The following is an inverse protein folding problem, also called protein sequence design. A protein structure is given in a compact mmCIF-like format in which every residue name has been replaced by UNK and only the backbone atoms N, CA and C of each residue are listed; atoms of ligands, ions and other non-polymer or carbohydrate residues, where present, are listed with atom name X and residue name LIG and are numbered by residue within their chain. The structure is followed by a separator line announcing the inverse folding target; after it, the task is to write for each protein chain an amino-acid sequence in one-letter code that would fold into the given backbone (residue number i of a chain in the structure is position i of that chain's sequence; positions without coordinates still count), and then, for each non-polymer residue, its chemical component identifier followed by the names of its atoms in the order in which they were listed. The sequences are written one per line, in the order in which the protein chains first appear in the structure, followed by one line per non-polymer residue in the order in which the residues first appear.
data_IF_491657496442
#
_entry.id   IF_491657496442
#
_cell.length_a   1.000
_cell.length_b   1.000
_cell.length_c   1.000
_cell.angle_alpha   90.00
_cell.angle_beta   90.00
_cell.angle_gamma   90.00
#
_symmetry.space_group_name_H-M   'P 1'
#
loop_
_entity.id
_entity.type
_entity.pdbx_description
1 polymer ?
#
# COMPACT_ATOMS: atom_id res chain seq x y z
N UNK A 1 -23.87 -14.41 -1.69
CA UNK A 1 -24.07 -12.76 -2.43
C UNK A 1 -23.16 -12.37 -3.90
N UNK A 2 -23.71 -11.99 -4.78
CA UNK A 2 -23.45 -11.63 -6.16
C UNK A 2 -22.61 -9.84 -5.91
N UNK A 3 -21.59 -10.01 -6.29
CA UNK A 3 -21.65 -7.97 -6.52
C UNK A 3 -22.37 -7.69 -7.66
N UNK A 4 -23.21 -6.50 -7.36
CA UNK A 4 -23.81 -5.86 -8.64
C UNK A 4 -23.02 -4.59 -8.92
N UNK A 5 -23.35 -4.49 -9.96
CA UNK A 5 -22.80 -2.75 -10.36
C UNK A 5 -23.00 -1.41 -9.67
N UNK A 6 -24.33 -1.90 -8.97
CA UNK A 6 -24.61 -0.28 -8.11
C UNK A 6 -23.34 -0.95 -6.81
N UNK A 7 -23.13 -2.06 -6.21
CA UNK A 7 -22.22 -2.15 -5.05
C UNK A 7 -20.82 -1.70 -5.70
N UNK A 8 -20.35 -1.89 -6.88
CA UNK A 8 -18.78 -1.62 -6.95
C UNK A 8 -19.15 -0.30 -7.31
N UNK A 9 -19.63 0.69 -7.61
CA UNK A 9 -20.45 2.21 -7.84
C UNK A 9 -20.03 2.59 -6.75
N UNK A 10 -20.77 2.04 -5.94
CA UNK A 10 -20.83 2.80 -4.37
C UNK A 10 -19.84 2.96 -3.68
N UNK A 11 -18.57 1.52 -3.70
CA UNK A 11 -17.40 1.34 -3.07
C UNK A 11 -16.56 2.15 -4.05
N UNK A 12 -16.54 2.17 -5.28
CA UNK A 12 -15.49 3.03 -5.84
C UNK A 12 -15.81 4.75 -5.68
N UNK A 13 -16.86 5.45 -5.51
CA UNK A 13 -17.46 6.72 -4.80
C UNK A 13 -16.94 6.98 -3.88
N UNK A 14 -16.74 6.01 -2.72
CA UNK A 14 -16.30 6.38 -0.90
C UNK A 14 -14.77 6.04 -1.36
N UNK A 15 -14.21 5.12 -1.90
CA UNK A 15 -13.02 5.22 -1.83
C UNK A 15 -11.96 6.92 -2.47
N UNK A 16 -11.38 7.17 -1.69
CA UNK A 16 -10.27 8.16 -2.66
C UNK A 16 -9.64 7.84 -2.98
N UNK A 17 -9.40 8.94 -4.57
CA UNK A 17 -8.71 8.38 -5.73
C UNK A 17 -7.97 7.98 -5.95
N UNK A 18 -6.93 8.85 -4.63
CA UNK A 18 -5.29 8.10 -4.44
C UNK A 18 -5.29 6.50 -4.27
N UNK A 19 -6.26 6.23 -3.95
CA UNK A 19 -6.38 4.39 -3.20
C UNK A 19 -6.87 4.03 -4.58
N UNK A 20 -7.43 3.94 -6.02
CA UNK A 20 -7.50 3.33 -6.78
C UNK A 20 -6.53 2.24 -6.88
N UNK A 21 -5.12 3.18 -7.34
CA UNK A 21 -4.02 2.22 -7.98
C UNK A 21 -3.20 0.84 -7.01
N UNK A 22 -4.35 1.32 -5.62
CA UNK A 22 -3.58 -0.17 -4.53
C UNK A 22 -5.24 -1.19 -4.78
N UNK A 23 -5.89 -0.71 -5.56
CA UNK A 23 -7.33 -1.73 -5.33
C UNK A 23 -7.05 -2.38 -5.76
N UNK A 24 -7.34 -4.15 -5.50
CA UNK A 24 -7.38 -4.92 -6.08
C UNK A 24 -8.72 -5.95 -5.97
N UNK A 25 -9.11 -6.47 -7.45
CA UNK A 25 -10.31 -7.16 -7.44
C UNK A 25 -10.28 -8.82 -7.24
N UNK A 26 -10.29 -9.08 -6.26
CA UNK A 26 -10.84 -10.31 -5.80
C UNK A 26 -11.94 -11.16 -6.82
N UNK A 27 -11.57 -11.91 -7.69
CA UNK A 27 -12.62 -12.83 -8.72
C UNK A 27 -12.84 -14.26 -7.78
N UNK A 28 -14.08 -14.40 -7.76
CA UNK A 28 -14.40 -16.57 -7.28
C UNK A 28 -13.19 -17.20 -7.32
N UNK A 29 -12.74 -17.20 -8.53
CA UNK A 29 -11.68 -18.34 -8.75
C UNK A 29 -10.45 -17.91 -8.08
N UNK A 30 -10.40 -17.45 -7.19
CA UNK A 30 -9.70 -16.46 -6.22
C UNK A 30 -8.23 -15.78 -7.30
N UNK A 31 -8.56 -15.86 -8.40
CA UNK A 31 -7.48 -14.44 -9.33
C UNK A 31 -7.56 -13.54 -9.07
N UNK A 32 -6.75 -12.86 -8.79
CA UNK A 32 -6.77 -11.05 -8.46
C UNK A 32 -6.26 -10.42 -9.60
N UNK A 33 -6.87 -9.05 -9.59
CA UNK A 33 -6.48 -7.88 -10.73
C UNK A 33 -6.32 -6.84 -9.62
N UNK A 34 -5.33 -6.56 -10.22
CA UNK A 34 -4.53 -4.87 -9.37
C UNK A 34 -5.24 -4.03 -10.73
N UNK A 35 -6.40 -2.97 -9.46
CA UNK A 35 -6.59 -2.17 -10.51
C UNK A 35 -5.90 -0.89 -10.77
N UNK A 36 -4.87 -0.44 -12.17
CA UNK A 36 -4.49 0.85 -11.82
C UNK A 36 -5.61 2.35 -12.65
N UNK A 37 -6.76 1.66 -13.92
CA UNK A 37 -7.46 2.69 -13.99
C UNK A 37 -9.09 2.28 -14.07
N UNK A 38 -10.11 2.45 -13.48
CA UNK A 38 -11.74 2.21 -14.03
C UNK A 38 -11.76 2.79 -15.28
N UNK A 39 -11.96 2.48 -16.43
CA UNK A 39 -12.57 3.35 -17.87
C UNK A 39 -14.01 3.61 -17.33
N UNK A 40 -14.90 2.43 -17.50
CA UNK A 40 -16.00 2.68 -17.16
C UNK A 40 -16.74 1.60 -16.66
N UNK A 41 -18.11 1.55 -16.14
CA UNK A 41 -19.12 0.84 -15.44
C UNK A 41 -20.26 0.79 -16.66
N UNK A 42 -20.08 -0.77 -16.64
CA UNK A 42 -21.34 -1.33 -17.95
C UNK A 42 -22.81 -2.02 -17.48
N UNK A 43 -23.23 -2.10 -17.69
CA UNK A 43 -24.58 -2.57 -16.81
C UNK A 43 -24.42 -4.59 -16.07
N UNK A 44 -23.50 -4.66 -16.97
CA UNK A 44 -23.12 -6.14 -17.25
C UNK A 44 -22.19 -6.72 -16.03
N UNK A 45 -20.74 -5.59 -16.60
CA UNK A 45 -19.51 -5.84 -16.11
C UNK A 45 -18.95 -4.52 -15.82
N UNK A 46 -17.73 -4.69 -15.46
CA UNK A 46 -16.83 -3.54 -15.23
C UNK A 46 -15.28 -3.46 -15.96
N UNK A 47 -15.01 -2.18 -16.61
CA UNK A 47 -14.21 -2.18 -18.00
C UNK A 47 -13.24 -1.37 -17.06
N UNK A 48 -11.70 -1.85 -16.72
CA UNK A 48 -10.64 -0.89 -16.46
C UNK A 48 -9.00 -1.95 -17.14
N UNK A 49 -8.58 -0.65 -16.96
CA UNK A 49 -6.65 -1.28 -17.34
C UNK A 49 -5.95 -1.84 -15.41
N UNK A 50 -5.40 -2.80 -15.86
CA UNK A 50 -4.60 -3.33 -14.76
C UNK A 50 -3.76 -4.47 -14.96
N UNK A 51 -3.62 -5.18 -14.17
CA UNK A 51 -2.78 -6.20 -13.79
C UNK A 51 -2.76 -7.13 -12.97
N UNK A 52 -2.95 -8.72 -13.59
CA UNK A 52 -3.00 -9.98 -12.84
C UNK A 52 -1.67 -9.85 -11.78
N UNK A 53 -2.08 -10.24 -10.83
CA UNK A 53 -1.26 -10.28 -9.44
C UNK A 53 -0.33 -11.57 -9.70
N UNK A 54 0.74 -11.58 -9.45
CA UNK A 54 1.89 -12.40 -9.76
C UNK A 54 2.30 -12.33 -11.57
N UNK A 55 2.11 -11.57 -11.81
CA UNK A 55 2.21 -11.15 -13.70
C UNK A 55 3.57 -9.61 -13.58
N UNK A 56 4.38 -9.87 -14.08
CA UNK A 56 4.78 -8.51 -14.66
C UNK A 56 4.08 -7.69 -15.91
N UNK A 57 3.40 -8.15 -15.82
CA UNK A 57 2.57 -7.51 -17.66
C UNK A 57 1.43 -6.56 -17.29
N UNK A 58 2.01 -5.45 -17.21
CA UNK A 58 0.77 -4.05 -16.80
C UNK A 58 0.00 -4.00 -18.34
N UNK A 59 -0.76 -2.61 -17.50
CA UNK A 59 -1.68 -2.01 -18.49
C UNK A 59 -2.30 -3.21 -19.70
N UNK A 60 -3.17 -4.16 -18.94
CA UNK A 60 -3.72 -5.00 -19.75
C UNK A 60 -5.55 -4.05 -19.30
N UNK A 61 -5.61 -4.29 -20.39
CA UNK A 61 -8.03 -4.23 -19.90
C UNK A 61 -8.45 -5.26 -20.03
N UNK A 62 -9.21 -5.23 -18.83
CA UNK A 62 -9.85 -6.22 -18.57
C UNK A 62 -11.41 -6.01 -18.64
N UNK A 63 -12.10 -7.10 -19.10
CA UNK A 63 -13.64 -6.43 -19.16
C UNK A 63 -14.50 -8.18 -17.96
N UNK A 64 -14.56 -7.36 -16.33
CA UNK A 64 -15.06 -8.38 -15.53
C UNK A 64 -16.75 -8.53 -15.38
N UNK A 65 -17.08 -9.43 -15.11
CA UNK A 65 -18.60 -9.31 -15.13
C UNK A 65 -18.41 -8.94 -13.61
N UNK A 66 -19.81 -8.78 -13.05
CA UNK A 66 -19.97 -8.07 -11.70
C UNK A 66 -19.85 -9.42 -10.99
N UNK A 67 -20.74 -10.57 -11.27
CA UNK A 67 -20.85 -11.49 -10.94
C UNK A 67 -19.84 -12.31 -10.61
N UNK A 68 -18.61 -12.53 -11.11
CA UNK A 68 -17.54 -12.59 -11.32
C UNK A 68 -16.48 -11.88 -9.90
N UNK A 69 -16.96 -11.04 -9.26
CA UNK A 69 -15.79 -9.98 -8.46
C UNK A 69 -16.69 -10.97 -6.90
N UNK A 70 -15.89 -11.21 -6.26
CA UNK A 70 -16.39 -11.96 -4.94
C UNK A 70 -15.99 -10.71 -3.70
N UNK A 71 -14.70 -10.00 -4.06
CA UNK A 71 -14.91 -8.41 -3.51
C UNK A 71 -13.59 -7.57 -3.10
N UNK A 72 -13.97 -6.44 -3.45
CA UNK A 72 -12.82 -5.60 -3.46
C UNK A 72 -11.61 -5.32 -2.19
N UNK A 73 -10.70 -5.22 -2.13
CA UNK A 73 -9.49 -4.95 -1.13
C UNK A 73 -8.63 -3.81 -1.77
N UNK A 74 -8.32 -3.05 -0.34
CA UNK A 74 -6.93 -2.19 -0.54
C UNK A 74 -6.04 -3.10 -0.20
N UNK A 75 -5.04 -3.11 -1.39
CA UNK A 75 -3.68 -3.57 -0.94
C UNK A 75 -2.56 -2.95 -0.34
N UNK A 76 -2.93 -2.23 1.00
CA UNK A 76 -1.94 -2.05 2.00
C UNK A 76 -3.08 -2.04 3.29
N UNK A 77 -2.04 -1.90 4.56
CA UNK A 77 -2.83 -1.31 5.85
C UNK A 77 -3.97 0.09 5.44
N UNK A 78 -4.95 -0.22 6.17
CA UNK A 78 -6.00 0.45 6.40
C UNK A 78 -6.40 0.44 7.62
N UNK A 79 -6.07 1.44 9.07
CA UNK A 79 -6.91 1.82 9.86
C UNK A 79 -8.45 1.76 10.01
N UNK A 80 -9.02 1.12 11.42
CA UNK A 80 -10.41 1.15 10.90
C UNK A 80 -11.30 2.71 10.62
N UNK A 81 -10.47 3.55 11.36
CA UNK A 81 -11.08 5.13 11.38
C UNK A 81 -10.90 5.03 9.84
N UNK A 82 -10.04 5.53 9.19
CA UNK A 82 -9.34 5.64 7.86
C UNK A 82 -10.93 4.77 6.91
N UNK A 83 -11.11 3.47 7.39
CA UNK A 83 -12.03 3.16 6.84
C UNK A 83 -13.01 3.55 7.05
N UNK A 84 -13.85 4.14 7.98
CA UNK A 84 -14.85 4.86 8.80
C UNK A 84 -14.96 6.18 7.62
N UNK A 85 -13.93 7.09 7.47
CA UNK A 85 -13.81 8.29 6.95
C UNK A 85 -14.29 8.17 5.66
N UNK A 86 -14.07 7.34 4.45
CA UNK A 86 -14.10 7.09 3.28
C UNK A 86 -15.90 7.29 3.45
N UNK A 87 -16.61 6.85 4.27
CA UNK A 87 -18.27 6.02 4.52
C UNK A 87 -18.77 8.34 4.74
N UNK A 88 -17.91 8.52 4.81
CA UNK A 88 -18.11 10.35 5.74
C UNK A 88 -18.24 10.41 7.23
N UNK A 89 -17.77 9.24 7.94
CA UNK A 89 -17.43 8.83 9.80
C UNK A 89 -16.86 9.88 10.64
N UNK A 90 -17.12 10.61 11.10
CA UNK A 90 -16.19 11.63 12.20
C UNK A 90 -16.42 10.88 13.56
N UNK A 91 -14.96 11.50 14.38
CA UNK A 91 -14.72 11.01 15.65
C UNK A 91 -14.53 9.61 15.86
N UNK A 92 -13.85 8.62 15.01
CA UNK A 92 -13.69 7.24 15.73
C UNK A 92 -11.98 7.66 15.65
N UNK A 93 -12.14 7.15 17.05
CA UNK A 93 -10.20 7.33 17.30
C UNK A 93 -9.89 5.91 17.07
N UNK A 94 -8.66 5.24 16.27
CA UNK A 94 -8.17 3.88 16.06
C UNK A 94 -7.49 3.89 17.74
N UNK A 95 -7.77 2.26 18.13
CA UNK A 95 -7.03 2.06 19.36
C UNK A 95 -5.56 2.33 19.74
N UNK A 96 -4.72 1.51 18.13
CA UNK A 96 -3.91 1.98 18.30
C UNK A 96 -3.06 3.48 18.69
N UNK A 97 -4.02 4.27 17.79
CA UNK A 97 -3.68 5.57 17.95
C UNK A 97 -3.80 6.00 19.72
N UNK A 98 -4.36 5.67 20.52
CA UNK A 98 -3.91 6.05 21.60
C UNK A 98 -2.88 5.66 22.25
N UNK A 99 -2.35 4.37 21.85
CA UNK A 99 -1.34 3.92 22.76
C UNK A 99 -0.09 5.02 22.09
N UNK A 100 0.87 4.94 21.18
CA UNK A 100 1.80 5.94 20.80
C UNK A 100 1.38 7.22 21.34
N UNK A 101 0.86 8.01 21.50
CA UNK A 101 0.40 9.01 22.54
C UNK A 101 0.84 9.47 24.13
N UNK A 102 1.29 8.54 24.42
CA UNK A 102 1.60 7.92 25.92
C UNK A 102 3.20 8.21 25.81
N UNK A 103 3.80 8.66 24.25
CA UNK A 103 5.53 8.49 24.86
C UNK A 103 5.86 9.98 24.46
N UNK A 104 5.22 10.84 24.11
CA UNK A 104 5.97 12.48 23.54
C UNK A 104 5.55 13.43 24.52
N UNK A 105 6.19 12.87 25.66
CA UNK A 105 6.38 13.94 26.94
C UNK A 105 7.55 14.43 26.84
N UNK A 106 7.75 15.33 26.10
CA UNK A 106 9.03 15.93 26.76
C UNK A 106 10.86 15.64 26.65
N UNK A 107 10.63 15.87 25.07
CA UNK A 107 12.41 16.67 24.26
C UNK A 107 12.38 17.60 24.19
N UNK A 108 13.23 18.77 24.62
CA UNK A 108 13.08 19.98 24.98
C UNK A 108 14.13 20.41 23.94
N UNK A 109 14.05 21.62 23.33
CA UNK A 109 15.27 21.64 22.61
C UNK A 109 16.22 22.35 22.75
N UNK A 110 17.41 21.42 22.78
CA UNK A 110 18.57 21.73 22.44
C UNK A 110 19.37 22.98 21.55
N UNK A 111 19.95 23.83 21.49
CA UNK A 111 20.42 25.05 20.92
C UNK A 111 21.48 24.55 19.61
N UNK A 112 21.61 24.75 18.61
CA UNK A 112 22.23 24.89 17.68
C UNK A 112 23.94 25.30 18.02
N UNK A 113 24.97 24.63 17.70
CA UNK A 113 26.37 25.27 17.52
C UNK A 113 26.86 24.37 16.38
N UNK A 114 27.39 24.77 14.89
CA UNK A 114 27.94 23.73 13.88
C UNK A 114 29.54 23.65 14.19
N UNK A 115 29.71 22.33 14.00
CA UNK A 115 30.96 21.71 14.50
C UNK A 115 30.94 20.60 12.78
N UNK A 116 31.87 21.22 11.85
CA UNK A 116 32.92 20.55 11.05
C UNK A 116 34.06 19.76 11.64
N UNK A 117 34.52 18.69 11.88
CA UNK A 117 35.22 16.94 11.65
C UNK A 117 35.15 15.58 11.30
N UNK A 118 35.32 15.34 10.49
CA UNK A 118 36.29 13.97 10.35
C UNK A 118 35.40 12.45 11.00
N UNK A 119 35.47 11.43 9.29
CA UNK A 119 34.76 10.57 10.12
C UNK A 119 35.97 9.37 11.03
N UNK A 120 35.44 9.61 12.56
CA UNK A 120 35.50 8.80 13.15
C UNK A 120 35.37 7.32 12.76
N UNK A 121 36.20 6.65 12.42
CA UNK A 121 35.94 4.23 12.36
C UNK A 121 36.04 4.50 13.72
N UNK A 122 34.68 4.08 14.44
CA UNK A 122 34.39 3.06 15.46
C UNK A 122 34.84 1.21 15.18
N UNK A 123 35.28 0.84 15.74
CA UNK A 123 35.63 -0.30 15.37
C UNK A 123 34.22 -1.46 15.81
N UNK A 124 33.00 -1.86 15.00
CA UNK A 124 31.67 -2.40 15.25
C UNK A 124 30.71 -1.68 14.52
N UNK A 125 31.13 -1.13 13.57
CA UNK A 125 29.68 -0.54 12.87
C UNK A 125 29.06 -1.48 12.22
N UNK A 126 27.99 -1.96 12.29
CA UNK A 126 26.98 -2.89 11.66
C UNK A 126 26.52 -2.50 9.84
N UNK A 127 27.19 -1.26 9.75
CA UNK A 127 26.92 -0.83 8.31
C UNK A 127 28.68 -1.14 7.17
N UNK A 128 29.60 -1.15 8.40
CA UNK A 128 31.08 -1.34 7.98
C UNK A 128 30.78 -3.14 7.63
N UNK A 129 30.87 -4.33 8.52
CA UNK A 129 30.41 -5.42 8.55
C UNK A 129 29.57 -5.58 7.32
N UNK A 130 28.64 -5.30 7.17
CA UNK A 130 27.52 -5.13 5.91
C UNK A 130 28.35 -5.32 4.34
N UNK A 131 28.88 -4.21 4.18
CA UNK A 131 29.82 -3.85 3.06
C UNK A 131 30.20 -4.82 2.91
N UNK A 132 31.34 -4.74 3.86
CA UNK A 132 32.65 -6.09 3.58
C UNK A 132 31.90 -7.82 3.06
N UNK A 133 31.15 -8.28 3.46
CA UNK A 133 30.47 -9.39 3.08
C UNK A 133 29.79 -8.96 1.75
N UNK A 134 29.44 -7.98 1.49
CA UNK A 134 28.74 -7.52 0.13
C UNK A 134 29.82 -7.65 -1.18
N UNK A 135 31.41 -7.02 -0.86
CA UNK A 135 32.68 -6.90 -1.57
C UNK A 135 32.69 -8.26 -1.78
N UNK A 136 32.87 -9.13 -0.63
CA UNK A 136 33.18 -10.50 -0.66
C UNK A 136 32.84 -11.49 -1.81
N UNK A 137 31.17 -11.18 -1.47
CA UNK A 137 30.33 -12.16 -2.48
C UNK A 137 30.27 -11.33 -3.92
N UNK A 138 30.74 -10.13 -4.10
CA UNK A 138 31.28 -9.45 -5.67
C UNK A 138 32.71 -10.37 -6.16
N UNK A 139 33.32 -10.62 -5.39
CA UNK A 139 34.86 -11.00 -5.74
C UNK A 139 34.26 -12.71 -5.98
N UNK A 140 34.10 -13.19 -5.20
CA UNK A 140 33.43 -14.98 -5.36
C UNK A 140 32.98 -14.60 -7.07
N UNK A 141 31.91 -14.04 -7.42
CA UNK A 141 31.29 -14.35 -8.47
C UNK A 141 32.00 -13.84 -10.18
N UNK A 142 33.17 -13.36 -9.87
CA UNK A 142 34.14 -13.07 -10.71
C UNK A 142 35.39 -13.91 -11.30
N UNK A 143 35.21 -15.26 -10.58
CA UNK A 143 36.15 -16.30 -10.55
C UNK A 143 35.55 -17.23 -11.40
#
# INVERSE_FOLDING_TARGET
MRMRREDCLDIFQRLPEQLHGCVNLVLRNQFTVAVDTVARFEPHYLVLRGRETGSTDEGRGFFIPYDEIAYIRIERTVKVGELKRFYGETGYVDKDEQLDGADTATAAPAPNTPAVAGPILTPGDPAAIARQNLLERLRSRTQ
#
